data_IF_970419918151
#
_entry.id   IF_970419918151
#
_cell.length_a   1.000
_cell.length_b   1.000
_cell.length_c   1.000
_cell.angle_alpha   90.00
_cell.angle_beta   90.00
_cell.angle_gamma   90.00
#
_symmetry.space_group_name_H-M   'P 1'
#
loop_
_entity.id
_entity.type
_entity.pdbx_description
1 polymer ?
#
# COMPACT_ATOMS: atom_id res chain seq x y z
N UNK A 1 17.59 18.69 -2.53
CA UNK A 1 18.04 18.21 -4.40
C UNK A 1 16.15 17.49 -3.71
N UNK A 2 15.16 18.20 -4.19
CA UNK A 2 14.05 17.39 -4.69
C UNK A 2 14.50 16.44 -6.89
N UNK A 3 14.26 15.32 -5.99
CA UNK A 3 14.09 14.58 -6.79
C UNK A 3 12.75 14.99 -7.71
N UNK A 4 13.16 15.33 -8.84
CA UNK A 4 12.04 15.29 -9.60
C UNK A 4 11.59 14.35 -10.29
N UNK A 5 10.46 12.90 -10.15
CA UNK A 5 10.10 12.48 -10.69
C UNK A 5 9.45 12.71 -12.12
N UNK A 6 10.42 12.57 -12.92
CA UNK A 6 10.62 12.65 -14.48
C UNK A 6 9.92 11.53 -14.88
N UNK A 7 8.68 11.02 -14.53
CA UNK A 7 7.96 10.04 -15.18
C UNK A 7 7.18 10.07 -16.42
N UNK A 8 7.36 9.34 -17.35
CA UNK A 8 6.40 9.46 -18.60
C UNK A 8 5.03 9.17 -18.71
N UNK A 9 4.34 10.37 -19.11
CA UNK A 9 3.22 10.08 -19.41
C UNK A 9 2.36 8.91 -19.24
N UNK A 10 2.72 8.06 -19.07
CA UNK A 10 1.51 6.63 -18.91
C UNK A 10 2.09 6.14 -17.99
N UNK A 11 3.20 5.98 -17.03
CA UNK A 11 3.90 5.60 -15.99
C UNK A 11 2.80 6.07 -14.99
N UNK A 12 2.03 5.19 -14.22
CA UNK A 12 1.20 5.35 -12.95
C UNK A 12 2.47 4.74 -11.92
N UNK A 13 2.38 5.44 -10.74
CA UNK A 13 3.35 5.03 -9.15
C UNK A 13 2.57 3.51 -9.14
N UNK A 14 3.17 2.81 -8.18
CA UNK A 14 3.02 1.70 -7.64
C UNK A 14 2.18 1.46 -6.29
N UNK A 15 2.26 3.10 -5.73
CA UNK A 15 1.83 3.52 -4.79
C UNK A 15 0.25 3.92 -4.75
N UNK A 16 -0.29 4.61 -6.17
CA UNK A 16 -1.32 5.27 -6.48
C UNK A 16 -1.98 4.28 -6.86
N UNK A 17 -1.67 3.60 -7.94
CA UNK A 17 -2.48 2.12 -8.43
C UNK A 17 -3.20 1.36 -6.99
N UNK A 18 -1.99 1.22 -6.08
CA UNK A 18 -2.63 0.40 -4.88
C UNK A 18 -3.54 1.18 -4.33
N UNK A 19 -3.05 2.02 -3.69
CA UNK A 19 -4.01 3.11 -3.25
C UNK A 19 -6.08 3.15 -3.50
N UNK A 20 -5.56 3.33 -5.32
CA UNK A 20 -6.97 3.16 -5.88
C UNK A 20 -7.67 1.86 -5.68
N UNK A 21 -6.53 0.71 -6.10
CA UNK A 21 -7.31 -0.27 -5.67
C UNK A 21 -7.96 -1.35 -4.01
N UNK A 22 -7.46 -0.44 -3.29
CA UNK A 22 -7.82 0.08 -1.96
C UNK A 22 -9.29 0.38 -1.90
N UNK A 23 -9.41 1.95 -2.46
CA UNK A 23 -10.73 2.70 -2.53
C UNK A 23 -11.54 1.60 -3.51
N UNK A 24 -11.31 0.75 -3.89
CA UNK A 24 -12.73 0.22 -5.06
C UNK A 24 -12.26 -1.41 -4.10
N UNK A 25 -11.86 -1.69 -3.16
CA UNK A 25 -11.96 -2.81 -3.01
C UNK A 25 -11.75 -3.99 -3.87
N UNK A 26 -10.53 -3.58 -4.31
CA UNK A 26 -10.23 -4.42 -5.59
C UNK A 26 -9.13 -4.97 -5.63
N UNK A 27 -8.09 -5.16 -3.80
CA UNK A 27 -7.01 -5.57 -3.56
C UNK A 27 -6.86 -7.16 -4.38
N UNK A 28 -7.62 -8.09 -4.86
CA UNK A 28 -7.13 -9.03 -5.26
C UNK A 28 -6.59 -8.93 -6.94
N UNK A 29 -6.43 -8.00 -7.31
CA UNK A 29 -5.57 -7.26 -8.48
C UNK A 29 -4.12 -7.58 -8.25
N UNK A 30 -4.00 -6.94 -7.29
CA UNK A 30 -2.12 -7.25 -6.51
C UNK A 30 -2.11 -8.85 -6.65
N UNK A 31 -2.43 -9.32 -6.43
CA UNK A 31 -2.26 -10.73 -6.11
C UNK A 31 -2.84 -11.87 -7.46
N UNK A 32 -3.25 -11.62 -8.47
CA UNK A 32 -4.04 -12.76 -9.79
C UNK A 32 -3.09 -13.52 -10.21
N UNK A 33 -1.48 -13.25 -10.34
CA UNK A 33 -0.84 -13.60 -10.76
C UNK A 33 -0.88 -15.20 -9.67
N UNK A 34 -0.76 -14.74 -8.53
CA UNK A 34 -0.52 -15.51 -7.62
C UNK A 34 -1.53 -16.38 -7.71
N UNK A 35 -2.23 -15.90 -7.36
CA UNK A 35 -3.81 -16.78 -7.32
C UNK A 35 -4.04 -17.55 -8.79
N UNK A 36 -3.61 -17.14 -9.59
CA UNK A 36 -3.13 -18.07 -10.89
C UNK A 36 -2.63 -19.44 -10.76
N UNK A 37 -1.13 -19.46 -10.28
CA UNK A 37 -0.31 -20.41 -9.59
C UNK A 37 -0.67 -20.92 -8.96
N UNK A 38 -2.15 -20.99 -7.89
CA UNK A 38 -2.67 -22.02 -7.36
C UNK A 38 -2.40 -21.31 -5.45
N UNK A 39 -1.43 -20.24 -5.26
CA UNK A 39 -1.23 -19.84 -3.73
C UNK A 39 -2.34 -19.07 -3.63
N UNK A 40 -2.97 -19.45 -2.76
CA UNK A 40 -3.92 -18.74 -1.95
C UNK A 40 -3.20 -18.04 -0.92
N UNK A 41 -4.16 -16.49 -0.74
CA UNK A 41 -3.94 -15.48 -0.29
C UNK A 41 -5.34 -14.69 0.27
N UNK A 42 -5.10 -14.98 1.82
CA UNK A 42 -6.91 -14.54 2.93
C UNK A 42 -6.65 -13.04 2.56
N UNK A 43 -7.67 -12.73 2.25
CA UNK A 43 -8.40 -11.43 1.89
C UNK A 43 -7.55 -10.56 3.00
N UNK A 44 -8.02 -10.85 3.92
CA UNK A 44 -8.00 -10.11 5.23
C UNK A 44 -6.05 -9.82 5.45
N UNK A 45 -5.51 -10.81 5.28
CA UNK A 45 -4.01 -10.42 5.30
C UNK A 45 -3.60 -9.84 4.31
N UNK A 46 -4.02 -9.90 2.78
CA UNK A 46 -3.80 -8.89 1.68
C UNK A 46 -3.88 -7.34 2.07
N UNK A 47 -5.41 -7.41 2.39
CA UNK A 47 -5.98 -6.09 3.11
C UNK A 47 -4.65 -5.41 4.21
N UNK A 48 -4.16 -6.32 5.46
CA UNK A 48 -3.60 -6.04 6.43
C UNK A 48 -2.09 -5.29 6.07
N UNK A 49 -1.31 -6.49 4.72
CA UNK A 49 -0.13 -6.18 4.13
C UNK A 49 0.11 -4.88 3.27
N UNK A 50 -1.44 -4.60 2.55
CA UNK A 50 -1.27 -2.87 1.77
C UNK A 50 -1.54 -1.87 2.85
N UNK A 51 -2.71 -2.07 3.71
CA UNK A 51 -2.90 -1.43 4.80
C UNK A 51 -0.93 -0.76 5.36
N UNK A 52 -0.51 -1.83 6.07
CA UNK A 52 1.05 -1.34 6.34
C UNK A 52 2.15 -0.88 5.59
N UNK A 53 1.59 -1.50 4.40
CA UNK A 53 2.65 -0.71 2.93
C UNK A 53 2.41 0.57 2.81
N UNK A 54 1.18 0.73 3.00
CA UNK A 54 0.78 2.28 2.58
C UNK A 54 1.30 3.30 3.76
N UNK A 55 1.23 2.63 4.83
CA UNK A 55 1.81 3.74 5.86
C UNK A 55 3.21 3.46 5.97
N UNK A 56 3.80 2.63 5.63
CA UNK A 56 5.18 2.40 5.46
C UNK A 56 5.83 3.73 3.81
N UNK A 57 5.36 3.83 3.41
CA UNK A 57 6.13 4.43 2.13
C UNK A 57 5.13 6.00 2.03
N UNK A 58 4.58 6.56 3.24
CA UNK A 58 4.31 7.61 3.47
C UNK A 58 5.23 8.55 3.29
N UNK A 59 5.20 10.15 2.54
CA UNK A 59 6.08 10.75 2.31
C UNK A 59 6.51 11.66 3.37
N UNK A 60 5.36 11.92 4.06
CA UNK A 60 5.87 12.53 5.65
C UNK A 60 6.43 11.37 6.44
N UNK A 61 7.95 11.62 6.82
CA UNK A 61 8.60 10.77 7.99
C UNK A 61 7.77 11.03 9.40
N UNK A 62 7.05 11.64 9.34
CA UNK A 62 6.19 11.44 11.20
C UNK A 62 5.64 10.58 10.51
N UNK A 63 4.58 10.72 9.66
CA UNK A 63 3.15 9.42 9.54
C UNK A 63 3.99 8.07 9.58
N UNK A 64 5.10 7.57 8.37
CA UNK A 64 5.66 6.55 8.95
C UNK A 64 5.42 6.15 10.47
N UNK A 65 5.18 4.53 10.33
CA UNK A 65 5.15 4.06 11.49
C UNK A 65 6.70 3.27 12.25
N UNK A 66 7.13 3.47 13.40
CA UNK A 66 8.41 2.86 13.52
C UNK A 66 8.05 1.32 13.45
N UNK A 67 9.10 0.63 13.19
CA UNK A 67 9.46 -0.52 12.64
C UNK A 67 9.15 -2.02 14.01
N UNK A 68 9.14 -1.30 15.48
CA UNK A 68 8.34 -2.04 16.36
C UNK A 68 7.01 -1.89 15.96
N UNK A 69 6.14 -1.11 15.43
CA UNK A 69 4.91 -1.26 15.55
C UNK A 69 4.72 -1.78 13.88
N UNK A 70 5.39 -1.44 12.59
CA UNK A 70 4.90 -2.26 11.42
C UNK A 70 4.81 -4.29 12.27
N UNK A 71 5.73 -4.48 13.02
CA UNK A 71 5.84 -5.31 13.42
C UNK A 71 4.79 -5.92 14.07
N UNK A 72 3.90 -5.27 14.98
CA UNK A 72 2.52 -5.81 15.91
C UNK A 72 1.40 -5.33 14.60
N UNK A 73 1.40 -4.59 14.00
CA UNK A 73 0.14 -4.34 12.35
C UNK A 73 0.40 -5.59 11.87
N UNK A 74 1.54 -6.24 11.87
CA UNK A 74 1.52 -7.31 10.77
C UNK A 74 1.28 -8.68 11.68
N UNK A 75 1.28 -8.63 12.90
CA UNK A 75 1.22 -9.61 13.60
C UNK A 75 -0.59 -9.56 13.83
N UNK A 76 -1.19 -8.32 13.82
CA UNK A 76 -2.31 -8.54 13.68
C UNK A 76 -2.48 -8.05 15.64
N UNK A 77 -1.49 -6.93 16.34
CA UNK A 77 -2.00 -6.94 17.90
C UNK A 77 -2.37 -5.44 17.83
N UNK A 78 -2.32 -4.84 16.34
CA UNK A 78 -2.90 -3.27 16.80
C UNK A 78 -4.03 -3.45 15.25
N UNK A 79 -5.31 -2.87 15.56
CA UNK A 79 -6.18 -2.36 14.20
C UNK A 79 -5.36 -1.34 13.30
N UNK A 80 -5.97 -1.60 12.15
CA UNK A 80 -5.01 -0.70 10.90
C UNK A 80 -6.79 0.60 10.41
N UNK A 81 -5.94 1.53 10.29
CA UNK A 81 -7.05 2.61 9.64
C UNK A 81 -6.64 2.69 7.72
N UNK A 82 -6.91 3.29 7.45
CA UNK A 82 -6.69 3.87 6.13
C UNK A 82 -5.55 5.17 6.27
N UNK A 83 -4.49 4.62 5.49
CA UNK A 83 -3.28 5.85 5.86
C UNK A 83 -3.97 7.22 4.83
N UNK A 84 -3.19 8.37 4.90
CA UNK A 84 -3.93 9.01 3.89
C UNK A 84 -3.24 8.62 2.03
N UNK A 85 -3.56 9.69 1.16
CA UNK A 85 -3.67 9.13 -0.04
C UNK A 85 -1.95 9.83 -0.44
N UNK A 86 -1.61 8.86 -1.28
CA UNK A 86 0.27 9.79 -2.03
C UNK A 86 0.09 10.74 -2.53
N UNK A 87 1.03 11.95 -2.20
CA UNK A 87 0.67 12.89 -2.82
C UNK A 87 0.57 13.29 -4.52
N UNK A 88 1.25 12.15 -5.23
CA UNK A 88 1.02 12.37 -6.59
C UNK A 88 -0.65 12.02 -7.03
N UNK A 89 -1.51 11.44 -6.15
CA UNK A 89 -3.23 11.82 -6.65
C UNK A 89 -3.42 13.16 -6.28
N UNK A 90 -3.23 13.77 -5.97
CA UNK A 90 -3.51 15.35 -5.81
C UNK A 90 -3.22 16.27 -6.93
N UNK A 91 -2.83 15.68 -8.14
CA UNK A 91 -2.42 16.77 -9.29
C UNK A 91 -3.15 16.82 -10.62
#
# INVERSE_FOLDING_TARGET
>A
KTMELDAPENEILLSDWVYECLKKGALNKLVEQQQAEGITIESRQLERMVLVGLWCVQEDPILRPSMKRVVHMLEGVVDLTVPPPPQSSDT
#
